data_IF_328547687084
#
_entry.id   IF_328547687084
#
_cell.length_a   1.000
_cell.length_b   1.000
_cell.length_c   1.000
_cell.angle_alpha   90.00
_cell.angle_beta   90.00
_cell.angle_gamma   90.00
#
_symmetry.space_group_name_H-M   'P 1'
#
loop_
_entity.id
_entity.type
_entity.pdbx_description
1 polymer ?
#
# COMPACT_ATOMS: atom_id res chain seq x y z
N UNK A 1 24.71 -17.37 -69.91
CA UNK A 1 23.48 -17.76 -69.10
C UNK A 1 23.56 -16.93 -68.29
N UNK A 2 23.05 -15.44 -68.08
CA UNK A 2 23.03 -14.49 -67.27
C UNK A 2 22.04 -15.07 -65.99
N UNK A 3 22.80 -14.64 -64.75
CA UNK A 3 22.44 -15.19 -62.95
C UNK A 3 22.60 -13.60 -62.65
N UNK A 4 22.02 -12.44 -62.87
CA UNK A 4 22.04 -11.31 -62.22
C UNK A 4 20.79 -11.47 -60.74
N UNK A 5 21.38 -11.75 -59.83
CA UNK A 5 20.66 -11.50 -58.51
C UNK A 5 20.34 -10.36 -57.91
N UNK A 6 19.30 -9.69 -58.20
CA UNK A 6 18.39 -9.05 -58.26
C UNK A 6 18.35 -8.65 -56.54
N UNK A 7 18.61 -7.59 -56.18
CA UNK A 7 18.65 -7.28 -54.72
C UNK A 7 17.98 -6.11 -54.56
N UNK A 8 16.83 -6.37 -54.46
CA UNK A 8 15.92 -5.57 -54.45
C UNK A 8 15.70 -5.66 -52.98
N UNK A 9 17.26 -4.00 -52.71
CA UNK A 9 16.73 -4.30 -50.77
C UNK A 9 15.44 -3.73 -50.35
N UNK A 10 15.06 -4.37 -49.44
CA UNK A 10 13.92 -4.50 -48.88
C UNK A 10 14.02 -2.86 -48.30
N UNK A 11 13.50 -2.37 -48.50
CA UNK A 11 13.60 -0.86 -47.99
C UNK A 11 12.94 -0.55 -46.14
N UNK A 12 13.90 -0.33 -45.13
CA UNK A 12 13.22 -0.59 -44.06
C UNK A 12 11.86 0.79 -43.46
N UNK A 13 12.05 1.57 -44.65
CA UNK A 13 10.94 3.10 -44.56
C UNK A 13 10.00 2.60 -45.41
N UNK A 14 9.74 1.51 -46.49
CA UNK A 14 8.41 0.57 -47.11
C UNK A 14 8.12 -0.44 -46.09
N UNK A 15 8.61 -1.14 -45.32
CA UNK A 15 8.20 -1.74 -44.12
C UNK A 15 7.59 -0.90 -43.47
N UNK A 16 8.00 0.36 -42.54
CA UNK A 16 7.73 1.15 -41.84
C UNK A 16 6.22 1.84 -42.17
N UNK A 17 6.06 2.13 -43.37
CA UNK A 17 5.09 2.53 -44.04
C UNK A 17 4.11 1.40 -44.60
N UNK A 18 4.15 0.37 -44.40
CA UNK A 18 3.51 -1.04 -44.27
C UNK A 18 2.54 -0.92 -42.82
N UNK A 19 3.33 -1.38 -41.92
CA UNK A 19 3.34 -1.07 -40.63
C UNK A 19 2.12 0.04 -40.16
N UNK A 20 2.58 1.00 -40.75
CA UNK A 20 1.73 2.47 -40.26
C UNK A 20 0.10 2.33 -40.83
N UNK A 21 0.12 1.71 -42.24
CA UNK A 21 -1.06 1.77 -42.92
C UNK A 21 -1.83 0.54 -42.25
N UNK A 22 -1.42 -0.57 -41.78
CA UNK A 22 -1.91 -1.69 -41.38
C UNK A 22 -2.44 -1.27 -40.13
N UNK A 23 -1.96 -0.56 -39.07
CA UNK A 23 -2.14 0.41 -37.67
C UNK A 23 -3.66 1.58 -38.06
N UNK A 24 -3.03 2.13 -39.04
CA UNK A 24 -4.20 2.60 -39.27
C UNK A 24 -5.49 2.51 -40.03
N UNK A 25 -5.58 0.94 -40.70
CA UNK A 25 -6.65 0.32 -41.08
C UNK A 25 -7.34 -0.43 -40.17
N UNK A 26 -6.23 -1.33 -39.20
CA UNK A 26 -6.95 -2.03 -37.73
C UNK A 26 -7.58 -0.38 -36.59
N UNK A 27 -8.80 -0.28 -36.72
CA UNK A 27 -8.78 1.18 -35.94
C UNK A 27 -8.19 1.08 -34.65
N UNK A 28 -6.96 2.10 -33.97
CA UNK A 28 -6.38 1.65 -32.88
C UNK A 28 -6.96 1.53 -31.56
N UNK A 29 -6.93 -0.04 -31.76
CA UNK A 29 -6.61 -0.97 -30.32
C UNK A 29 -5.76 -0.67 -29.50
N UNK A 30 -5.22 1.00 -29.24
CA UNK A 30 -4.87 1.53 -27.93
C UNK A 30 -5.07 0.31 -27.22
N UNK A 31 -4.13 -0.87 -26.53
CA UNK A 31 -4.29 -1.34 -25.55
C UNK A 31 -4.96 -0.48 -24.67
N UNK A 32 -6.38 0.04 -24.49
CA UNK A 32 -7.09 -0.20 -23.25
C UNK A 32 -7.21 -1.11 -21.93
N UNK A 33 -6.09 -1.85 -22.08
CA UNK A 33 -5.87 -2.90 -20.95
C UNK A 33 -4.85 -2.18 -19.98
N UNK A 34 -5.05 -2.10 -18.85
CA UNK A 34 -6.25 -2.35 -18.17
C UNK A 34 -7.06 -1.20 -17.50
N UNK A 35 -8.05 -0.64 -17.78
CA UNK A 35 -8.80 -0.05 -16.74
C UNK A 35 -8.65 -1.11 -15.22
N UNK A 36 -7.63 -0.97 -14.27
CA UNK A 36 -8.12 -1.47 -13.41
C UNK A 36 -9.08 -0.60 -12.41
N UNK A 37 -10.30 -1.49 -11.92
CA UNK A 37 -11.36 -0.78 -11.43
C UNK A 37 -10.85 0.18 -10.53
N UNK A 38 -11.24 1.48 -10.71
CA UNK A 38 -10.59 2.52 -9.99
C UNK A 38 -11.15 2.64 -8.62
N UNK A 39 -10.18 2.47 -7.32
CA UNK A 39 -10.21 2.71 -6.30
C UNK A 39 -11.58 3.31 -5.80
N UNK A 40 -12.64 2.99 -5.25
CA UNK A 40 -13.34 4.31 -4.16
C UNK A 40 -13.03 4.86 -3.79
N UNK A 41 -12.12 4.49 -3.20
CA UNK A 41 -11.52 5.54 -2.03
C UNK A 41 -10.69 6.57 -2.81
N UNK A 42 -10.86 6.55 -3.76
CA UNK A 42 -9.68 7.86 -4.89
C UNK A 42 -10.41 8.58 -5.25
N UNK A 43 -11.28 7.72 -6.42
CA UNK A 43 -12.46 8.67 -6.96
C UNK A 43 -13.55 9.28 -6.23
N UNK A 44 -14.44 8.45 -5.09
CA UNK A 44 -15.39 8.81 -4.70
C UNK A 44 -15.24 9.52 -3.42
N UNK A 45 -15.85 10.87 -2.91
CA UNK A 45 -15.08 11.92 -1.80
C UNK A 45 -15.32 10.88 -0.79
N UNK A 46 -14.94 11.11 0.20
CA UNK A 46 -14.67 9.86 1.71
C UNK A 46 -16.02 10.59 2.46
N UNK A 47 -16.87 10.14 3.24
CA UNK A 47 -17.43 10.67 4.10
C UNK A 47 -17.13 11.50 5.72
N UNK A 48 -15.51 11.26 5.56
CA UNK A 48 -14.90 12.22 6.40
C UNK A 48 -14.48 13.46 6.15
N UNK A 49 -14.68 13.72 4.59
CA UNK A 49 -13.96 15.01 3.90
C UNK A 49 -15.32 16.13 3.94
N UNK A 50 -17.04 15.34 4.43
CA UNK A 50 -17.77 15.78 3.73
C UNK A 50 -18.74 16.13 5.41
N UNK A 51 -18.34 15.82 6.61
CA UNK A 51 -18.73 15.86 8.16
C UNK A 51 -17.56 16.36 8.83
N UNK A 52 -18.28 17.20 9.88
CA UNK A 52 -17.01 17.79 10.86
C UNK A 52 -17.10 17.08 11.65
N UNK A 53 -15.59 16.54 12.34
CA UNK A 53 -15.06 16.16 13.12
C UNK A 53 -15.43 15.81 14.96
N UNK A 54 -15.12 14.97 15.97
CA UNK A 54 -15.48 15.37 16.99
C UNK A 54 -15.78 16.25 17.75
N UNK A 55 -16.20 16.95 18.63
CA UNK A 55 -15.68 18.06 19.54
C UNK A 55 -14.56 17.72 20.15
N UNK A 56 -14.21 19.20 20.70
CA UNK A 56 -12.83 19.16 21.81
C UNK A 56 -13.10 18.52 22.82
N UNK A 57 -14.57 18.43 23.40
CA UNK A 57 -14.51 17.80 24.92
C UNK A 57 -15.00 16.44 24.56
N UNK A 58 -14.60 15.56 23.79
CA UNK A 58 -14.98 14.12 23.73
C UNK A 58 -14.65 13.45 24.22
N UNK A 59 -13.07 13.73 24.00
CA UNK A 59 -12.06 12.76 25.46
C UNK A 59 -11.46 13.94 25.73
N UNK A 60 -11.69 13.97 27.56
CA UNK A 60 -10.80 14.77 28.51
C UNK A 60 -9.44 13.97 28.74
N UNK A 61 -9.04 13.10 28.48
CA UNK A 61 -8.29 12.40 28.54
C UNK A 61 -7.89 11.54 27.23
N UNK A 62 -6.76 11.51 26.01
CA UNK A 62 -6.92 10.90 25.43
C UNK A 62 -6.47 9.36 25.52
N UNK A 63 -7.15 8.58 24.40
CA UNK A 63 -6.69 7.24 24.55
C UNK A 63 -6.59 6.65 22.79
N UNK A 64 -5.96 5.94 22.55
CA UNK A 64 -5.56 5.46 21.46
C UNK A 64 -6.45 5.39 20.57
N UNK A 65 -6.59 5.41 19.15
CA UNK A 65 -7.21 4.83 18.37
C UNK A 65 -7.58 3.42 18.05
N UNK A 66 -8.65 3.11 18.04
CA UNK A 66 -9.15 1.82 17.93
C UNK A 66 -8.71 1.13 17.10
N UNK A 67 -8.01 1.23 15.88
CA UNK A 67 -7.21 0.66 15.04
C UNK A 67 -6.40 0.22 15.22
N UNK A 68 -5.27 0.97 16.31
CA UNK A 68 -4.01 0.43 16.90
C UNK A 68 -4.89 -0.93 18.53
N UNK A 69 -5.29 -1.41 18.45
CA UNK A 69 -5.69 -2.37 19.84
C UNK A 69 -4.57 -3.35 19.77
N UNK A 70 -3.77 -3.61 18.54
CA UNK A 70 -2.53 -4.54 18.95
C UNK A 70 -1.80 -4.06 19.65
N UNK A 71 -1.39 -2.55 19.57
CA UNK A 71 0.03 -1.91 20.42
C UNK A 71 -0.14 -1.93 21.98
N UNK A 72 -0.38 -2.76 22.74
CA UNK A 72 -1.10 -2.98 24.06
C UNK A 72 0.64 -4.16 24.24
N UNK A 73 0.85 -3.64 26.03
CA UNK A 73 1.85 -4.47 26.29
C UNK A 73 1.91 -5.64 26.65
N UNK A 74 2.83 -7.14 26.14
CA UNK A 74 2.62 -8.18 25.96
C UNK A 74 2.77 -8.81 27.25
N UNK A 75 2.32 -9.94 27.84
CA UNK A 75 2.46 -10.65 29.22
C UNK A 75 2.68 -12.38 28.34
N UNK A 76 3.19 -13.20 28.75
CA UNK A 76 3.67 -14.61 28.83
C UNK A 76 3.63 -15.48 29.83
N UNK A 77 3.20 -16.44 29.97
CA UNK A 77 2.83 -17.38 30.85
C UNK A 77 3.97 -17.73 31.18
N UNK A 78 4.89 -18.57 30.52
CA UNK A 78 6.33 -19.09 30.29
C UNK A 78 7.02 -18.08 31.39
N UNK A 79 6.78 -16.80 30.92
CA UNK A 79 7.81 -15.29 31.61
C UNK A 79 7.41 -15.01 33.14
N UNK A 80 6.38 -15.55 33.63
CA UNK A 80 5.34 -15.61 34.70
C UNK A 80 6.02 -16.40 35.75
N UNK A 81 6.72 -16.92 36.86
CA UNK A 81 6.91 -17.82 37.92
C UNK A 81 5.85 -18.59 38.35
N UNK A 82 4.45 -18.64 37.93
CA UNK A 82 2.97 -19.06 38.26
C UNK A 82 2.31 -18.39 38.87
N UNK A 83 2.75 -16.98 38.86
CA UNK A 83 2.29 -15.64 39.59
C UNK A 83 2.26 -14.71 38.60
N UNK A 84 1.08 -14.01 38.36
CA UNK A 84 1.21 -12.45 37.47
C UNK A 84 1.56 -11.64 38.22
N UNK A 85 1.43 -11.35 39.41
CA UNK A 85 2.35 -10.15 40.22
C UNK A 85 3.73 -10.13 40.48
N UNK A 86 4.07 -11.29 40.17
CA UNK A 86 5.70 -11.57 40.13
C UNK A 86 6.10 -11.60 38.40
N UNK A 87 5.58 -10.84 37.91
CA UNK A 87 5.66 -11.09 36.13
C UNK A 87 6.28 -9.81 35.38
N UNK A 88 7.10 -10.38 34.29
CA UNK A 88 7.26 -9.30 33.19
C UNK A 88 6.26 -8.79 31.83
N UNK A 89 6.11 -8.02 31.63
CA UNK A 89 5.11 -7.34 31.13
C UNK A 89 5.92 -6.04 29.70
N UNK A 90 6.34 -6.51 28.51
CA UNK A 90 7.10 -6.32 27.55
C UNK A 90 6.35 -5.25 26.51
N UNK A 91 7.39 -4.12 26.51
CA UNK A 91 6.55 -3.22 25.76
C UNK A 91 6.76 -3.70 23.86
N UNK A 92 5.50 -3.50 23.52
CA UNK A 92 5.53 -3.78 21.67
C UNK A 92 6.37 -3.21 20.40
N UNK A 93 8.00 -3.42 21.00
CA UNK A 93 8.72 -1.95 20.35
C UNK A 93 8.63 -2.37 18.85
N UNK A 94 7.95 -3.66 18.50
CA UNK A 94 8.02 -3.86 16.74
C UNK A 94 6.82 -2.41 16.35
N UNK A 95 5.77 -2.23 16.91
CA UNK A 95 4.77 -1.78 16.57
C UNK A 95 4.88 -0.08 17.07
N UNK A 96 5.94 0.23 17.51
CA UNK A 96 7.02 1.75 18.21
C UNK A 96 7.51 2.13 16.90
N UNK A 97 7.38 3.42 16.72
CA UNK A 97 8.84 4.26 16.02
C UNK A 97 9.10 5.73 16.84
N UNK A 98 10.18 5.52 16.86
CA UNK A 98 11.33 6.74 17.28
C UNK A 98 11.98 6.37 18.82
N UNK A 99 12.54 7.03 19.67
CA UNK A 99 12.92 6.39 20.84
C UNK A 99 12.13 6.90 22.14
N UNK A 100 11.07 7.87 22.38
CA UNK A 100 10.15 7.73 23.12
C UNK A 100 8.83 6.62 23.40
N UNK A 101 9.25 5.71 24.74
CA UNK A 101 8.26 5.22 24.55
C UNK A 101 7.02 5.66 25.29
N UNK A 102 6.06 5.29 25.27
CA UNK A 102 4.23 6.15 25.62
C UNK A 102 4.61 4.95 27.44
N UNK A 103 3.96 5.93 28.56
CA UNK A 103 3.85 5.56 29.93
C UNK A 103 2.92 4.20 29.70
N UNK A 104 1.86 4.51 28.80
CA UNK A 104 1.25 3.58 28.78
C UNK A 104 1.54 2.05 28.42
N UNK A 105 2.81 1.92 27.61
CA UNK A 105 3.56 0.87 27.11
C UNK A 105 4.81 0.57 27.83
N UNK A 106 5.39 1.34 28.77
CA UNK A 106 6.78 1.03 29.10
C UNK A 106 6.88 -0.31 29.98
N UNK A 107 8.14 -0.84 29.40
CA UNK A 107 7.84 -2.27 29.98
C UNK A 107 8.18 -2.29 32.09
N UNK A 108 7.36 -3.16 32.42
CA UNK A 108 7.06 -3.48 33.80
C UNK A 108 7.56 -5.22 33.93
N UNK A 109 7.94 -4.84 35.22
CA UNK A 109 8.31 -5.74 36.09
C UNK A 109 8.01 -6.04 37.48
N UNK A 110 7.30 -6.96 38.40
CA UNK A 110 6.96 -7.08 39.73
C UNK A 110 7.51 -8.54 39.99
#
# INVERSE_FOLDING_TARGET
>A
MENKIDNKTASRRGFIKNIAASVAAAGALVPMGLSAKDDPALIEEPEWGKKLGDPVDKNLYGMPSPYEHNVVRRVHKLLSSGDMYASVAMCPVQDLSGIITPNGLFFHRS
#
